data_IF_116215628815
#
_entry.id   IF_116215628815
#
_cell.length_a   1.000
_cell.length_b   1.000
_cell.length_c   1.000
_cell.angle_alpha   90.00
_cell.angle_beta   90.00
_cell.angle_gamma   90.00
#
_symmetry.space_group_name_H-M   'P 1'
#
loop_
_entity.id
_entity.type
_entity.pdbx_description
1 polymer ?
#
# COMPACT_ATOMS: atom_id res chain seq x y z
N UNK A 1 -9.30 -17.74 -1.97
CA UNK A 1 -9.52 -16.54 -2.25
C UNK A 1 -10.94 -15.92 -1.49
N UNK A 2 -10.46 -15.07 -1.17
CA UNK A 2 -11.37 -14.25 -0.87
C UNK A 2 -12.19 -13.00 -1.44
N UNK A 3 -13.36 -13.15 -2.19
CA UNK A 3 -14.18 -12.31 -3.11
C UNK A 3 -14.60 -11.16 -2.49
N UNK A 4 -13.88 -10.32 -2.84
CA UNK A 4 -14.83 -8.99 -2.10
C UNK A 4 -15.20 -7.72 -3.01
N UNK A 5 -16.78 -7.30 -2.89
CA UNK A 5 -17.04 -6.33 -3.39
C UNK A 5 -16.75 -5.00 -3.33
N UNK A 6 -17.11 -3.74 -3.79
CA UNK A 6 -17.16 -2.64 -3.75
C UNK A 6 -18.41 -1.96 -3.70
N UNK A 7 -18.56 -0.73 -2.77
CA UNK A 7 -19.85 -0.35 -2.63
C UNK A 7 -19.30 1.61 -2.82
N UNK A 8 -19.51 2.26 -3.71
CA UNK A 8 -19.20 3.25 -4.28
C UNK A 8 -19.91 4.41 -3.72
N UNK A 9 -19.36 5.68 -3.20
CA UNK A 9 -20.56 6.79 -2.19
C UNK A 9 -21.32 7.27 -2.88
N UNK A 10 -21.55 6.82 -4.47
CA UNK A 10 -22.61 6.97 -5.41
C UNK A 10 -23.71 6.29 -5.43
N UNK A 11 -23.49 4.73 -4.57
CA UNK A 11 -24.24 3.63 -5.12
C UNK A 11 -25.49 4.07 -3.76
N UNK A 12 -26.94 4.07 -5.05
CA UNK A 12 -28.19 4.39 -4.12
C UNK A 12 -28.30 3.39 -2.99
N UNK A 13 -27.92 2.01 -2.85
CA UNK A 13 -28.15 1.36 -1.30
C UNK A 13 -27.43 2.05 -0.56
N UNK A 14 -26.56 3.19 -0.34
CA UNK A 14 -26.11 3.85 0.82
C UNK A 14 -27.29 4.84 1.28
N UNK A 15 -27.89 4.81 2.66
CA UNK A 15 -28.63 5.76 3.07
C UNK A 15 -27.76 6.78 3.72
N UNK A 16 -27.64 8.31 3.32
CA UNK A 16 -27.51 9.19 4.17
C UNK A 16 -28.08 9.69 5.37
N UNK A 17 -27.71 9.42 6.84
CA UNK A 17 -28.24 9.81 7.57
C UNK A 17 -28.74 11.25 8.26
N UNK A 18 -27.45 12.28 7.08
CA UNK A 18 -27.68 13.73 7.77
C UNK A 18 -26.98 14.13 6.40
N UNK A 19 -27.41 15.76 6.20
CA UNK A 19 -26.61 16.77 5.21
C UNK A 19 -25.72 16.65 4.18
N UNK A 20 -25.31 16.30 3.24
CA UNK A 20 -24.19 15.69 2.81
C UNK A 20 -23.65 16.45 1.37
N UNK A 21 -22.27 16.82 0.99
CA UNK A 21 -21.95 17.57 -0.08
C UNK A 21 -21.34 15.96 -0.83
N UNK A 22 -21.23 16.50 -2.21
CA UNK A 22 -20.44 15.35 -3.25
C UNK A 22 -19.46 16.28 -3.62
N UNK A 23 -18.25 15.89 -3.26
CA UNK A 23 -16.70 16.40 -4.11
C UNK A 23 -16.97 16.07 -5.14
N UNK A 24 -16.45 16.68 -6.59
CA UNK A 24 -15.66 15.87 -7.68
C UNK A 24 -14.21 16.31 -7.39
N UNK A 25 -13.62 15.72 -7.64
CA UNK A 25 -11.75 15.44 -7.18
C UNK A 25 -11.39 15.36 -8.72
N UNK A 26 -10.57 16.18 -9.03
CA UNK A 26 -9.27 15.98 -9.74
C UNK A 26 -8.51 14.57 -10.08
N UNK A 27 -8.75 13.52 -11.07
CA UNK A 27 -8.01 12.16 -11.50
C UNK A 27 -7.87 11.36 -10.16
N UNK A 28 -8.28 11.67 -9.12
CA UNK A 28 -8.19 10.97 -7.86
C UNK A 28 -9.19 10.43 -7.53
N UNK A 29 -8.94 9.32 -6.04
CA UNK A 29 -10.38 8.69 -5.42
C UNK A 29 -11.15 7.74 -6.82
N UNK A 30 -11.80 6.71 -6.12
CA UNK A 30 -12.60 6.38 -7.24
C UNK A 30 -13.49 6.63 -7.70
N UNK A 31 -13.48 6.66 -9.05
CA UNK A 31 -14.58 7.53 -10.02
C UNK A 31 -14.50 9.04 -9.76
N UNK A 32 -13.70 9.32 -9.71
CA UNK A 32 -13.25 11.02 -9.44
C UNK A 32 -13.92 11.96 -8.42
N UNK A 33 -14.56 10.81 -7.03
CA UNK A 33 -15.52 11.25 -6.44
C UNK A 33 -15.16 11.03 -5.13
N UNK A 34 -15.56 11.83 -4.02
CA UNK A 34 -16.22 11.69 -2.25
C UNK A 34 -16.88 12.14 -2.32
N UNK A 35 -17.93 11.74 -0.62
CA UNK A 35 -18.97 12.02 -0.33
C UNK A 35 -18.55 12.89 1.18
N UNK A 36 -18.71 14.10 1.62
CA UNK A 36 -18.50 14.43 3.12
C UNK A 36 -19.69 15.15 3.77
N UNK A 37 -19.85 15.35 4.71
CA UNK A 37 -20.43 15.79 5.75
C UNK A 37 -20.91 17.14 5.35
N UNK A 38 -21.51 17.85 5.66
CA UNK A 38 -22.53 19.31 5.46
C UNK A 38 -21.64 20.31 6.79
N UNK A 39 -21.98 19.42 7.94
CA UNK A 39 -21.93 19.94 9.12
C UNK A 39 -21.67 18.93 10.06
N UNK A 40 -22.01 19.01 11.35
CA UNK A 40 -21.55 17.79 12.59
C UNK A 40 -22.87 17.65 12.86
N UNK A 41 -24.17 18.36 12.92
CA UNK A 41 -25.03 17.47 13.17
C UNK A 41 -25.17 15.85 12.84
N UNK A 42 -23.92 15.10 11.89
CA UNK A 42 -23.96 13.90 11.48
C UNK A 42 -23.34 13.17 12.60
N UNK A 43 -23.54 13.71 13.63
CA UNK A 43 -22.76 12.82 15.10
C UNK A 43 -23.83 11.63 15.48
N UNK A 44 -25.19 11.82 15.48
CA UNK A 44 -25.62 10.43 15.35
C UNK A 44 -25.92 9.04 14.52
N UNK A 45 -24.86 9.31 12.93
CA UNK A 45 -24.90 8.92 12.17
C UNK A 45 -24.95 9.21 10.61
N UNK A 46 -23.87 9.24 9.88
CA UNK A 46 -23.56 9.84 9.13
C UNK A 46 -23.99 8.82 7.59
N UNK A 47 -23.89 7.48 7.87
CA UNK A 47 -24.72 6.87 6.70
C UNK A 47 -24.79 5.62 6.68
N UNK A 48 -26.28 4.79 6.39
CA UNK A 48 -25.81 3.08 6.64
C UNK A 48 -25.75 2.63 5.68
N UNK A 49 -25.37 1.29 5.42
CA UNK A 49 -25.63 0.04 4.41
C UNK A 49 -25.73 -1.10 5.15
N UNK A 50 -26.80 -1.73 4.21
CA UNK A 50 -27.25 -2.96 4.24
C UNK A 50 -26.46 -3.92 3.59
N UNK A 51 -25.64 -5.12 3.91
CA UNK A 51 -25.10 -5.62 3.24
C UNK A 51 -25.27 -7.48 3.58
N UNK A 52 -24.96 -8.18 2.51
CA UNK A 52 -24.88 -9.51 2.90
C UNK A 52 -23.23 -9.87 2.48
N UNK A 53 -23.07 -10.79 3.66
CA UNK A 53 -21.34 -11.15 3.95
C UNK A 53 -20.65 -11.30 5.07
N UNK A 54 -19.68 -11.62 5.20
CA UNK A 54 -18.63 -11.59 6.27
C UNK A 54 -17.72 -10.74 7.12
N UNK A 55 -17.66 -9.93 6.20
CA UNK A 55 -17.33 -8.82 7.03
C UNK A 55 -17.47 -7.15 5.83
N UNK A 56 -17.43 -6.14 6.29
CA UNK A 56 -17.18 -4.83 6.15
C UNK A 56 -15.97 -3.61 6.19
N UNK A 57 -15.45 -2.95 5.40
CA UNK A 57 -14.11 -2.10 4.97
C UNK A 57 -15.18 -1.38 5.09
N UNK A 58 -14.90 -0.10 5.54
CA UNK A 58 -15.60 1.31 4.98
C UNK A 58 -13.58 2.05 5.15
N UNK A 59 -13.46 2.67 3.37
CA UNK A 59 -12.42 3.75 3.34
C UNK A 59 -13.03 4.66 3.29
N UNK A 60 -12.58 5.53 4.34
CA UNK A 60 -12.92 7.01 4.83
C UNK A 60 -11.25 7.53 4.57
N UNK A 61 -11.06 9.03 4.68
CA UNK A 61 -10.13 9.45 4.87
C UNK A 61 -10.65 10.98 5.31
N UNK A 62 -10.14 11.40 6.12
CA UNK A 62 -9.78 12.65 7.19
C UNK A 62 -8.40 13.40 7.56
N UNK A 63 -8.77 14.64 7.42
CA UNK A 63 -7.46 15.69 7.89
C UNK A 63 -6.98 14.78 9.13
N UNK A 64 -5.40 14.98 9.64
CA UNK A 64 -4.82 14.33 10.77
C UNK A 64 -5.28 14.82 12.18
N UNK A 65 -5.68 14.09 13.16
CA UNK A 65 -6.03 14.44 14.09
C UNK A 65 -6.69 13.03 14.47
N UNK A 66 -6.71 12.61 15.96
CA UNK A 66 -7.50 12.17 16.58
C UNK A 66 -9.14 12.05 16.34
N UNK A 67 -9.39 11.16 15.22
CA UNK A 67 -10.66 11.10 14.39
C UNK A 67 -11.37 9.91 15.86
N UNK A 68 -12.47 10.64 15.73
CA UNK A 68 -13.45 9.95 16.75
C UNK A 68 -14.65 9.25 15.64
N UNK A 69 -14.52 8.07 15.74
CA UNK A 69 -15.69 7.48 14.89
C UNK A 69 -16.60 6.59 15.46
N UNK A 70 -18.07 6.49 15.48
CA UNK A 70 -19.08 5.78 15.67
C UNK A 70 -19.60 4.40 14.63
N UNK A 71 -19.22 3.72 14.89
CA UNK A 71 -19.90 2.47 14.10
C UNK A 71 -20.84 1.74 14.95
N UNK A 72 -21.75 1.79 14.39
CA UNK A 72 -23.13 0.35 14.98
C UNK A 72 -23.18 -0.34 13.89
N UNK A 73 -22.80 -1.75 14.22
CA UNK A 73 -22.79 -3.03 13.77
C UNK A 73 -24.12 -3.71 14.09
N UNK A 74 -25.27 -4.35 12.73
CA UNK A 74 -26.30 -4.66 13.16
C UNK A 74 -27.14 -3.83 14.59
N UNK A 75 -27.88 -4.36 15.21
CA UNK A 75 -28.46 -4.21 16.65
C UNK A 75 -27.07 -4.54 17.59
N UNK A 76 -26.04 -4.32 17.77
CA UNK A 76 -25.04 -4.11 18.44
C UNK A 76 -24.89 -2.48 19.11
N UNK A 77 -24.76 -2.33 20.28
CA UNK A 77 -24.37 -1.02 21.04
C UNK A 77 -23.17 -0.28 19.96
N UNK A 78 -23.70 0.90 20.01
CA UNK A 78 -23.13 2.05 19.46
C UNK A 78 -21.48 2.21 19.68
N UNK A 79 -20.46 1.99 19.04
CA UNK A 79 -18.82 1.92 19.84
C UNK A 79 -18.46 2.68 19.42
N UNK A 80 -17.74 3.28 19.81
CA UNK A 80 -17.24 4.30 19.88
C UNK A 80 -15.69 4.49 19.27
N UNK A 81 -14.95 4.77 18.53
CA UNK A 81 -13.26 4.35 17.96
C UNK A 81 -12.98 5.85 18.11
N UNK A 82 -12.12 6.61 19.10
CA UNK A 82 -11.25 7.42 19.50
C UNK A 82 -9.72 6.72 18.98
N UNK A 83 -9.05 7.92 18.08
CA UNK A 83 -7.78 7.58 17.74
C UNK A 83 -7.89 7.00 16.83
N UNK A 84 -8.60 6.74 15.79
CA UNK A 84 -7.88 6.14 14.58
C UNK A 84 -7.55 7.53 13.52
N UNK A 85 -6.56 6.77 12.89
CA UNK A 85 -5.24 7.83 11.70
C UNK A 85 -6.31 8.78 11.06
N UNK A 86 -6.71 7.51 10.14
CA UNK A 86 -7.47 8.00 8.52
C UNK A 86 -9.07 7.73 8.74
N UNK A 87 -9.50 7.32 9.62
CA UNK A 87 -11.10 7.53 9.77
C UNK A 87 -11.51 6.01 9.07
N UNK A 88 -11.00 5.40 9.01
CA UNK A 88 -11.15 4.20 8.47
C UNK A 88 -12.20 2.58 9.63
N UNK A 89 -11.96 2.47 8.99
CA UNK A 89 -12.69 0.91 9.77
C UNK A 89 -13.23 -0.34 8.97
N UNK A 90 -12.93 -1.50 9.93
CA UNK A 90 -12.62 -2.93 9.77
C UNK A 90 -13.62 -3.50 10.03
N UNK A 91 -14.71 -4.39 10.42
CA UNK A 91 -15.44 -5.07 10.93
C UNK A 91 -14.41 -5.96 11.77
N UNK A 92 -14.70 -6.96 12.99
CA UNK A 92 -14.37 -8.27 13.03
C UNK A 92 -14.99 -9.16 11.90
N UNK A 93 -14.86 -10.08 11.93
CA UNK A 93 -15.32 -11.57 11.06
C UNK A 93 -16.61 -12.15 11.87
N UNK A 94 -17.78 -11.60 10.49
CA UNK A 94 -18.62 -11.71 11.07
C UNK A 94 -19.65 -13.35 10.39
N UNK A 95 -20.62 -13.86 10.95
CA UNK A 95 -21.25 -14.99 10.37
C UNK A 95 -21.61 -14.53 9.13
N UNK A 96 -22.15 -15.49 8.09
CA UNK A 96 -22.34 -15.00 6.83
C UNK A 96 -24.01 -14.93 6.83
N UNK A 97 -24.19 -13.88 6.49
CA UNK A 97 -25.94 -13.87 6.51
C UNK A 97 -25.99 -12.23 6.36
N UNK A 98 -26.84 -11.57 6.21
CA UNK A 98 -27.57 -9.90 6.37
C UNK A 98 -27.32 -9.16 7.43
N UNK A 99 -26.14 -8.01 7.37
CA UNK A 99 -25.80 -7.29 8.38
C UNK A 99 -26.29 -5.78 7.88
N UNK A 100 -26.39 -5.29 9.28
CA UNK A 100 -26.04 -3.68 8.78
C UNK A 100 -24.83 -2.96 9.55
N UNK A 101 -24.29 -2.07 8.68
CA UNK A 101 -23.14 -1.06 9.35
C UNK A 101 -24.50 0.41 9.14
N UNK A 102 -24.19 1.02 10.48
CA UNK A 102 -24.63 2.63 10.62
C UNK A 102 -22.97 3.09 10.90
N UNK A 103 -22.60 3.85 10.56
CA UNK A 103 -21.31 5.12 10.43
C UNK A 103 -21.22 5.80 10.59
N UNK A 104 -20.57 6.82 11.71
CA UNK A 104 -20.80 8.24 12.03
C UNK A 104 -19.73 8.62 12.26
N UNK A 105 -19.16 10.15 12.11
CA UNK A 105 -17.88 10.47 12.04
C UNK A 105 -17.97 11.76 13.46
N UNK A 106 -17.21 11.57 14.01
CA UNK A 106 -17.14 12.76 15.49
C UNK A 106 -17.13 14.45 14.71
N UNK A 107 -17.27 15.09 16.20
CA UNK A 107 -17.40 16.30 16.18
C UNK A 107 -16.74 17.28 14.82
N UNK A 108 -16.78 17.92 14.42
CA UNK A 108 -17.38 19.12 13.93
C UNK A 108 -15.44 20.30 13.39
N UNK A 109 -14.64 19.29 13.75
CA UNK A 109 -13.39 20.37 13.16
C UNK A 109 -12.95 19.39 12.09
N UNK A 110 -13.09 18.63 11.09
CA UNK A 110 -12.89 17.67 10.43
C UNK A 110 -13.89 17.44 8.89
N UNK A 111 -13.33 17.40 7.82
CA UNK A 111 -14.12 16.86 6.46
C UNK A 111 -13.33 15.99 6.16
N UNK A 112 -14.37 14.56 7.02
CA UNK A 112 -14.12 13.44 6.11
C UNK A 112 -14.70 13.27 5.12
N UNK A 113 -13.70 12.39 4.29
CA UNK A 113 -14.17 12.17 2.64
C UNK A 113 -14.41 10.58 2.36
N UNK A 114 -15.51 9.76 2.38
CA UNK A 114 -15.75 8.80 2.02
C UNK A 114 -15.79 8.84 0.72
N UNK A 115 -15.29 7.21 0.46
CA UNK A 115 -14.98 7.75 -1.26
C UNK A 115 -15.61 6.32 -1.56
N UNK A 116 -15.46 5.27 -0.79
CA UNK A 116 -16.44 3.78 -0.85
C UNK A 116 -16.20 2.86 0.00
N UNK A 117 -16.69 1.58 0.34
CA UNK A 117 -16.85 0.54 0.91
C UNK A 117 -16.51 -0.85 0.87
N UNK A 118 -15.95 -1.82 1.42
CA UNK A 118 -16.09 -3.02 0.23
C UNK A 118 -16.46 -4.34 1.56
N UNK A 119 -17.17 -5.00 0.98
CA UNK A 119 -17.61 -6.44 1.58
C UNK A 119 -16.86 -7.97 1.16
N UNK A 120 -16.83 -8.39 2.39
CA UNK A 120 -16.10 -9.46 1.71
C UNK A 120 -17.41 -10.66 1.66
N UNK A 121 -17.40 -11.36 0.62
CA UNK A 121 -18.55 -11.98 0.18
C UNK A 121 -18.34 -13.48 0.68
N UNK A 122 -19.61 -13.84 1.67
CA UNK A 122 -20.07 -15.31 2.28
C UNK A 122 -20.42 -16.02 1.00
N UNK A 123 -21.25 -17.48 1.76
CA UNK A 123 -21.80 -18.34 0.43
C UNK A 123 -23.24 -17.36 0.18
N UNK A 124 -23.59 -16.70 1.38
CA UNK A 124 -25.25 -16.12 1.20
C UNK A 124 -24.83 -15.41 0.05
N UNK A 125 -24.04 -14.42 0.07
CA UNK A 125 -23.66 -13.20 -0.95
C UNK A 125 -24.17 -13.44 -2.41
N UNK A 126 -25.35 -12.64 -3.09
CA UNK A 126 -25.41 -12.86 -4.69
C UNK A 126 -24.29 -11.72 -5.18
N UNK A 127 -23.85 -12.20 -6.19
CA UNK A 127 -22.23 -11.69 -6.90
C UNK A 127 -22.77 -11.20 -8.02
N UNK A 128 -23.77 -11.22 -8.44
CA UNK A 128 -23.93 -11.17 -10.06
C UNK A 128 -24.31 -9.66 -9.83
N UNK A 129 -23.48 -8.66 -10.82
CA UNK A 129 -23.85 -7.49 -11.34
C UNK A 129 -22.99 -6.86 -10.07
N UNK A 130 -22.35 -7.48 -9.01
CA UNK A 130 -21.55 -7.12 -7.99
C UNK A 130 -20.40 -6.51 -8.56
N UNK A 131 -19.69 -5.11 -8.53
CA UNK A 131 -18.12 -4.96 -8.65
C UNK A 131 -17.31 -5.22 -8.10
N UNK A 132 -16.70 -6.41 -8.42
CA UNK A 132 -15.42 -6.65 -7.41
C UNK A 132 -14.13 -5.97 -7.54
N UNK A 133 -13.49 -6.30 -6.47
CA UNK A 133 -12.14 -5.37 -6.39
C UNK A 133 -11.08 -6.73 -5.77
N UNK A 134 -10.05 -6.48 -6.89
CA UNK A 134 -8.88 -7.56 -6.83
C UNK A 134 -7.32 -6.05 -6.44
N UNK A 135 -7.16 -6.75 -4.84
CA UNK A 135 -6.15 -5.65 -4.77
C UNK A 135 -4.47 -6.37 -5.76
N UNK A 136 -3.42 -5.87 -5.57
CA UNK A 136 -2.34 -5.68 -5.83
C UNK A 136 -1.48 -7.34 -5.84
N UNK A 137 -2.00 -7.61 -4.28
CA UNK A 137 -1.36 -8.97 -3.42
C UNK A 137 -2.09 -9.70 -3.50
N UNK A 138 -3.49 -9.75 -4.65
CA UNK A 138 -3.89 -11.31 -4.89
C UNK A 138 -3.17 -12.12 -5.57
N UNK A 139 -2.92 -13.50 -5.37
CA UNK A 139 -2.52 -14.69 -5.97
C UNK A 139 -2.91 -14.95 -7.24
N UNK A 140 -4.21 -14.41 -7.69
CA UNK A 140 -4.12 -14.84 -9.14
C UNK A 140 -3.68 -13.88 -10.11
N UNK A 141 -3.26 -12.56 -9.89
CA UNK A 141 -2.25 -11.67 -10.45
C UNK A 141 -0.68 -12.21 -10.49
N UNK A 142 -0.77 -12.57 -11.94
CA UNK A 142 0.51 -13.03 -12.73
C UNK A 142 1.68 -11.60 -13.11
N UNK A 143 2.31 -11.96 -12.36
CA UNK A 143 3.55 -10.63 -12.44
C UNK A 143 4.53 -11.14 -13.27
N UNK A 144 4.77 -10.61 -14.16
CA UNK A 144 6.09 -11.09 -15.29
C UNK A 144 7.07 -9.48 -15.34
N UNK A 145 8.73 -9.78 -15.09
CA UNK A 145 9.77 -9.01 -14.94
C UNK A 145 9.94 -8.52 -13.63
N UNK A 146 10.15 -7.44 -13.48
CA UNK A 146 11.08 -6.76 -12.25
C UNK A 146 9.86 -5.96 -11.29
N UNK A 147 8.69 -6.46 -11.09
CA UNK A 147 7.63 -5.57 -10.32
C UNK A 147 8.10 -6.03 -8.84
N UNK A 148 7.90 -4.71 -7.95
CA UNK A 148 8.71 -4.12 -6.61
C UNK A 148 7.02 -3.45 -5.66
N UNK A 149 7.43 -3.68 -4.51
CA UNK A 149 6.10 -3.64 -3.78
C UNK A 149 6.85 -1.84 -3.18
N UNK A 150 7.96 -1.03 -3.51
CA UNK A 150 8.48 0.34 -3.87
C UNK A 150 8.70 1.05 -5.24
N UNK A 151 8.72 2.22 -5.48
CA UNK A 151 8.64 2.44 -6.75
C UNK A 151 10.35 2.25 -6.46
N UNK A 152 10.87 2.70 -7.65
CA UNK A 152 12.82 2.74 -8.13
C UNK A 152 13.48 3.45 -7.87
N UNK A 153 12.68 4.56 -7.47
CA UNK A 153 13.62 6.04 -7.13
C UNK A 153 13.35 6.81 -6.30
N UNK A 154 14.76 6.93 -5.50
CA UNK A 154 14.55 7.16 -4.01
C UNK A 154 14.01 8.98 -3.96
N UNK A 155 13.81 9.75 -5.63
CA UNK A 155 13.61 10.95 -5.75
C UNK A 155 11.76 11.10 -6.05
N UNK A 156 11.14 10.08 -6.23
CA UNK A 156 9.88 9.49 -5.92
C UNK A 156 8.91 10.53 -4.72
N UNK A 157 8.12 10.89 -4.95
CA UNK A 157 7.31 11.12 -3.43
C UNK A 157 6.15 10.30 -3.54
N UNK A 158 6.20 9.32 -2.09
CA UNK A 158 5.17 8.43 -2.01
C UNK A 158 4.03 9.24 -0.89
N UNK A 159 4.21 10.35 -0.50
CA UNK A 159 3.84 10.75 0.56
C UNK A 159 2.56 11.52 -0.16
N UNK A 160 1.28 10.55 0.17
CA UNK A 160 -0.09 10.77 -0.28
C UNK A 160 -0.59 12.19 0.40
N UNK A 161 -1.71 12.70 -0.42
CA UNK A 161 -2.40 13.48 0.95
C UNK A 161 -3.24 12.62 1.84
N UNK A 162 -3.30 13.62 2.76
CA UNK A 162 -4.32 12.38 3.97
C UNK A 162 -5.74 12.22 3.41
N UNK A 163 -6.28 12.72 2.30
CA UNK A 163 -7.11 12.82 1.71
C UNK A 163 -7.58 11.26 1.00
N UNK A 164 -6.23 10.78 0.19
CA UNK A 164 -6.33 9.63 -0.62
C UNK A 164 -4.97 8.69 -0.21
N UNK A 165 -5.13 7.31 -0.70
CA UNK A 165 -4.02 6.47 -0.36
C UNK A 165 -4.32 5.31 -1.25
N UNK A 166 -3.23 4.24 -1.70
CA UNK A 166 -3.90 3.38 -2.77
C UNK A 166 -4.58 2.42 -1.90
N UNK A 167 -5.58 1.24 -2.36
CA UNK A 167 -6.38 0.59 -2.04
C UNK A 167 -5.51 -0.53 -0.99
N UNK A 168 -5.90 -1.09 0.80
CA UNK A 168 -5.15 -1.73 1.38
C UNK A 168 -3.52 -0.79 1.60
N UNK A 169 -3.04 0.16 1.29
CA UNK A 169 -2.07 0.85 1.22
C UNK A 169 -1.05 -0.29 0.69
N UNK A 170 -1.15 -0.89 -0.38
CA UNK A 170 -0.31 -1.88 -1.23
C UNK A 170 -0.28 -0.75 -2.90
N UNK A 171 0.65 -1.96 -3.69
CA UNK A 171 0.88 -1.08 -4.74
C UNK A 171 2.07 -2.25 -5.31
N UNK A 172 1.96 -2.36 -6.27
CA UNK A 172 3.05 -2.87 -7.14
C UNK A 172 4.01 -2.26 -8.35
N UNK A 173 5.09 -1.93 -7.95
CA UNK A 173 5.78 -0.99 -9.30
C UNK A 173 6.48 -1.45 -10.02
N UNK A 174 6.41 -1.07 -11.14
CA UNK A 174 7.63 -1.27 -12.33
C UNK A 174 7.71 -0.12 -13.19
N UNK A 175 9.16 0.09 -13.31
CA UNK A 175 9.45 1.00 -14.82
C UNK A 175 10.45 0.19 -15.78
N UNK A 176 10.24 -1.04 -16.16
CA UNK A 176 11.07 -1.46 -17.01
C UNK A 176 9.71 -1.72 -18.30
N UNK A 177 10.73 -1.61 -19.05
CA UNK A 177 9.60 -2.01 -20.44
C UNK A 177 9.83 -3.58 -20.62
N UNK A 178 8.47 -4.32 -21.25
CA UNK A 178 8.48 -5.42 -21.01
C UNK A 178 7.71 -6.23 -20.12
N UNK A 179 8.10 -5.54 -18.90
CA UNK A 179 7.41 -5.79 -17.69
C UNK A 179 5.79 -6.07 -17.69
N UNK A 180 4.71 -6.84 -17.38
CA UNK A 180 4.28 -7.67 -17.47
C UNK A 180 2.97 -7.66 -16.66
N UNK A 181 1.57 -7.77 -16.44
CA UNK A 181 0.94 -8.04 -15.53
C UNK A 181 -0.26 -8.90 -16.60
N UNK A 182 -1.17 -10.21 -15.71
CA UNK A 182 -1.65 -11.02 -16.09
C UNK A 182 -2.68 -11.53 -15.09
N UNK A 183 -3.96 -11.11 -15.71
CA UNK A 183 -5.03 -11.42 -14.67
C UNK A 183 -6.93 -12.39 -15.41
N UNK A 184 -6.84 -13.25 -14.96
CA UNK A 184 -8.33 -13.83 -15.64
C UNK A 184 -9.50 -13.47 -14.23
N UNK A 185 -10.32 -13.15 -15.11
CA UNK A 185 -12.14 -12.39 -14.61
C UNK A 185 -12.52 -13.48 -14.57
N UNK A 186 -14.22 -13.14 -14.07
CA UNK A 186 -15.15 -13.58 -15.00
C UNK A 186 -16.44 -12.84 -14.77
N UNK A 187 -16.86 -12.13 -15.69
CA UNK A 187 -17.49 -10.40 -15.92
C UNK A 187 -17.61 -10.20 -17.11
N UNK A 188 -18.28 -8.89 -17.07
CA UNK A 188 -19.14 -7.78 -17.84
C UNK A 188 -18.71 -6.96 -18.06
N UNK A 189 -17.23 -6.38 -17.29
CA UNK A 189 -16.61 -4.96 -17.54
C UNK A 189 -15.12 -5.07 -17.11
N UNK A 190 -13.84 -4.50 -17.12
CA UNK A 190 -12.90 -4.26 -16.58
C UNK A 190 -12.39 -2.65 -16.36
N UNK A 191 -11.77 -2.68 -14.83
CA UNK A 191 -10.97 -1.59 -15.02
C UNK A 191 -9.45 -1.09 -14.24
N UNK A 192 -8.80 -1.36 -14.71
CA UNK A 192 -7.35 -1.07 -14.02
C UNK A 192 -6.81 0.18 -13.26
N UNK A 193 -6.49 0.06 -11.72
CA UNK A 193 -6.24 1.47 -10.81
C UNK A 193 -4.96 1.59 -10.22
N UNK A 194 -4.53 2.44 -10.35
CA UNK A 194 -3.22 2.63 -10.34
C UNK A 194 -2.57 4.01 -9.16
N UNK A 195 -1.11 3.81 -9.01
CA UNK A 195 -0.59 4.85 -8.81
C UNK A 195 0.03 5.82 -9.63
N UNK A 196 0.18 7.39 -10.00
CA UNK A 196 1.14 7.90 -10.67
C UNK A 196 2.03 8.46 -9.71
N UNK A 197 3.27 8.56 -9.41
CA UNK A 197 3.90 9.21 -8.43
C UNK A 197 3.98 10.71 -8.81
N UNK A 198 4.51 11.54 -7.75
CA UNK A 198 4.90 12.61 -7.56
C UNK A 198 6.37 12.95 -7.96
N UNK A 199 6.63 14.07 -8.91
CA UNK A 199 8.14 14.44 -9.23
C UNK A 199 8.26 15.89 -9.35
N UNK A 200 9.05 16.84 -8.85
CA UNK A 200 9.23 18.02 -9.49
C UNK A 200 9.76 18.18 -11.04
N UNK A 201 10.36 17.34 -11.52
CA UNK A 201 10.98 16.99 -12.58
C UNK A 201 9.90 16.72 -13.95
N UNK A 202 10.27 17.54 -14.57
CA UNK A 202 9.27 17.53 -16.45
C UNK A 202 10.04 15.90 -16.77
N UNK A 203 8.64 15.22 -16.71
CA UNK A 203 8.42 13.34 -16.29
C UNK A 203 7.72 13.36 -17.91
N UNK A 204 8.26 13.03 -19.22
CA UNK A 204 7.70 12.73 -20.05
C UNK A 204 6.01 11.38 -19.77
N UNK A 205 5.54 10.90 -20.31
CA UNK A 205 4.69 9.89 -20.67
C UNK A 205 5.27 8.69 -20.56
N UNK A 206 4.98 7.43 -19.24
CA UNK A 206 4.80 6.25 -19.87
C UNK A 206 3.50 5.45 -20.47
N UNK A 207 3.67 4.58 -21.17
CA UNK A 207 2.86 4.18 -21.80
C UNK A 207 2.87 2.68 -21.86
N UNK A 208 1.42 1.94 -21.52
CA UNK A 208 0.72 0.66 -21.41
C UNK A 208 -0.13 0.29 -22.53
N UNK A 209 0.15 -0.75 -22.58
CA UNK A 209 -0.67 -1.91 -23.55
C UNK A 209 -1.74 -2.57 -22.41
N UNK A 210 -2.81 -2.62 -23.07
CA UNK A 210 -3.89 -3.53 -22.52
C UNK A 210 -3.88 -4.23 -23.57
N UNK A 211 -4.46 -5.49 -23.13
CA UNK A 211 -5.27 -6.60 -24.51
C UNK A 211 -6.09 -7.32 -22.97
N UNK A 212 -7.12 -7.38 -24.06
CA UNK A 212 -8.33 -8.23 -23.10
C UNK A 212 -8.64 -9.78 -23.78
N UNK A 213 -8.72 -10.67 -23.95
CA UNK A 213 -8.84 -11.84 -24.55
C UNK A 213 -8.40 -11.90 -26.09
N UNK A 214 -6.84 -11.59 -25.89
CA UNK A 214 -6.25 -11.88 -26.90
C UNK A 214 -6.49 -11.14 -28.22
N UNK A 215 -7.51 -10.33 -28.08
CA UNK A 215 -8.25 -9.43 -28.93
C UNK A 215 -7.26 -7.66 -29.19
N UNK A 216 -8.13 -7.20 -29.36
CA UNK A 216 -7.91 -5.44 -30.28
C UNK A 216 -6.78 -5.00 -28.96
N UNK A 217 -5.54 -4.59 -29.24
CA UNK A 217 -4.81 -3.83 -27.70
C UNK A 217 -4.83 -2.07 -27.88
N UNK A 218 -5.15 -1.92 -26.85
CA UNK A 218 -5.92 -0.29 -26.05
C UNK A 218 -4.57 0.21 -25.92
N UNK A 219 -4.07 0.92 -26.44
CA UNK A 219 -3.04 2.14 -26.20
C UNK A 219 -3.11 3.04 -25.17
N UNK A 220 -2.62 2.95 -24.35
CA UNK A 220 -2.64 3.94 -23.20
C UNK A 220 -1.30 5.11 -22.78
N UNK A 221 -1.34 5.85 -22.57
CA UNK A 221 0.00 7.02 -22.16
C UNK A 221 -0.47 7.69 -20.84
N UNK A 222 0.34 7.63 -19.92
CA UNK A 222 0.55 8.31 -18.59
C UNK A 222 1.22 9.26 -18.52
N UNK A 223 1.06 10.50 -17.60
CA UNK A 223 1.84 11.27 -17.12
C UNK A 223 2.85 10.51 -16.16
N UNK A 224 4.07 10.59 -16.30
CA UNK A 224 4.85 10.15 -14.82
C UNK A 224 4.70 10.62 -13.84
N UNK A 225 4.57 12.40 -13.28
CA UNK A 225 4.56 13.00 -12.82
C UNK A 225 3.07 14.11 -12.59
N UNK A 226 2.51 14.10 -11.75
CA UNK A 226 1.52 15.11 -11.14
C UNK A 226 1.73 16.25 -11.41
N UNK A 227 2.92 16.79 -11.54
CA UNK A 227 3.47 18.41 -11.74
C UNK A 227 2.96 18.78 -10.23
N UNK A 228 2.42 18.29 -9.74
CA UNK A 228 2.31 18.99 -8.14
C UNK A 228 2.96 18.35 -6.95
N UNK A 229 3.98 17.99 -7.49
CA UNK A 229 5.09 17.15 -6.54
C UNK A 229 4.64 15.98 -5.83
N UNK A 230 2.98 15.63 -5.84
CA UNK A 230 2.45 14.72 -5.19
C UNK A 230 1.99 13.46 -5.72
N UNK A 231 2.37 12.28 -5.15
CA UNK A 231 1.01 10.93 -5.79
C UNK A 231 -0.01 11.36 -6.07
N UNK A 232 -0.29 10.85 -6.91
CA UNK A 232 -1.95 10.22 -7.43
C UNK A 232 -2.20 9.10 -7.09
N UNK A 233 -3.04 8.57 -6.15
CA UNK A 233 -3.14 7.34 -6.07
C UNK A 233 -4.94 7.41 -6.64
N UNK A 234 -5.31 6.09 -6.54
CA UNK A 234 -6.41 5.58 -7.21
C UNK A 234 -6.65 5.87 -8.97
N UNK A 235 -5.92 6.22 -9.08
CA UNK A 235 -5.70 6.52 -10.83
C UNK A 235 -6.03 5.46 -11.82
N UNK A 236 -7.63 5.83 -12.39
CA UNK A 236 -8.26 4.55 -13.51
C UNK A 236 -6.92 5.24 -14.73
N UNK A 237 -6.52 4.13 -15.02
CA UNK A 237 -5.54 4.01 -15.97
C UNK A 237 -6.52 2.80 -17.49
N UNK A 238 -7.39 2.31 -16.77
CA UNK A 238 -8.31 1.73 -17.94
C UNK A 238 -9.43 1.46 -17.42
N UNK A 239 -10.59 1.48 -18.57
CA UNK A 239 -12.38 1.32 -18.26
C UNK A 239 -12.85 0.68 -19.61
N UNK A 240 -13.30 -0.36 -19.63
CA UNK A 240 -14.12 -1.64 -20.53
C UNK A 240 -15.19 -1.43 -19.90
N UNK A 241 -16.54 -1.06 -20.22
CA UNK A 241 -17.74 -1.66 -19.68
C UNK A 241 -18.70 -2.50 -20.58
N UNK A 242 -18.42 -3.16 -21.47
CA UNK A 242 -18.92 -4.14 -21.99
C UNK A 242 -18.79 -4.91 -22.84
N UNK A 243 -18.18 -5.80 -21.48
CA UNK A 243 -17.33 -7.31 -22.34
C UNK A 243 -18.63 -7.88 -22.20
N UNK A 244 -18.64 -9.40 -23.50
CA UNK A 244 -19.44 -10.60 -22.77
C UNK A 244 -19.77 -11.27 -21.46
N UNK A 245 -20.74 -11.63 -21.20
CA UNK A 245 -21.06 -12.40 -19.87
C UNK A 245 -19.72 -13.67 -20.19
N UNK A 246 -19.05 -13.93 -18.93
CA UNK A 246 -18.08 -14.55 -19.28
C UNK A 246 -16.61 -14.67 -18.78
N UNK A 247 -15.40 -15.47 -18.96
CA UNK A 247 -14.57 -15.52 -18.37
C UNK A 247 -13.25 -14.49 -19.36
N UNK A 248 -12.48 -14.01 -18.95
CA UNK A 248 -12.14 -12.92 -20.01
C UNK A 248 -10.63 -13.45 -19.32
N UNK A 249 -9.20 -12.62 -19.95
CA UNK A 249 -8.07 -12.64 -19.54
C UNK A 249 -7.44 -11.42 -19.84
N UNK A 250 -7.39 -10.26 -19.13
CA UNK A 250 -6.69 -8.72 -19.24
C UNK A 250 -5.16 -9.52 -19.25
N UNK A 251 -4.29 -8.51 -19.53
CA UNK A 251 -3.07 -8.70 -19.86
C UNK A 251 -2.46 -6.99 -20.50
N UNK A 252 -1.26 -6.80 -19.30
CA UNK A 252 -1.06 -5.39 -19.32
C UNK A 252 0.82 -5.04 -19.43
N UNK A 253 0.84 -4.33 -20.66
CA UNK A 253 2.08 -4.80 -20.70
C UNK A 253 2.79 -3.32 -20.67
N UNK A 254 4.10 -3.13 -20.09
CA UNK A 254 4.52 -1.36 -19.93
C UNK A 254 5.54 -1.52 -21.42
N UNK A 255 4.91 -0.65 -22.49
CA UNK A 255 5.59 -0.86 -23.33
C UNK A 255 6.79 1.06 -23.46
N UNK A 256 6.67 2.06 -23.28
CA UNK A 256 7.63 3.08 -23.08
C UNK A 256 8.34 3.55 -21.34
N UNK A 257 8.81 3.90 -20.74
CA UNK A 257 9.52 4.47 -19.98
C UNK A 257 10.18 5.52 -19.99
N UNK A 258 9.78 6.82 -19.94
CA UNK A 258 10.57 7.93 -19.85
C UNK A 258 12.07 7.94 -19.47
N UNK A 259 12.70 7.38 -18.55
CA UNK A 259 13.92 7.32 -18.61
C UNK A 259 14.16 6.33 -17.86
N UNK A 260 14.84 5.47 -17.20
CA UNK A 260 15.10 4.09 -16.77
C UNK A 260 15.23 4.57 -14.87
N UNK A 261 15.52 6.59 -14.43
CA UNK A 261 15.05 6.59 -13.23
C UNK A 261 14.01 7.45 -13.07
N UNK A 262 12.63 6.80 -14.04
CA UNK A 262 11.73 7.29 -13.20
C UNK A 262 11.22 6.32 -12.06
N UNK A 263 9.92 6.22 -11.15
CA UNK A 263 9.54 5.78 -10.90
C UNK A 263 8.99 4.81 -11.24
N UNK A 264 8.01 5.10 -11.99
CA UNK A 264 7.29 3.74 -12.77
C UNK A 264 6.28 3.65 -12.46
N UNK A 265 4.94 2.71 -13.05
CA UNK A 265 3.75 2.80 -12.40
C UNK A 265 3.70 2.04 -11.67
N UNK A 266 2.67 2.30 -10.89
CA UNK A 266 2.13 1.86 -9.71
C UNK A 266 1.39 1.20 -9.96
N UNK A 267 1.18 0.01 -9.97
CA UNK A 267 -0.32 -0.67 -9.88
C UNK A 267 -1.08 -1.24 -8.52
N UNK A 268 -2.38 -0.78 -8.59
CA UNK A 268 -2.97 -0.93 -7.37
C UNK A 268 -4.10 -1.48 -7.55
N UNK A 269 -4.89 -2.01 -7.78
CA UNK A 269 -6.11 -2.93 -7.93
C UNK A 269 -6.73 -3.26 -8.99
N UNK A 270 -7.72 -4.07 -9.59
CA UNK A 270 -8.48 -4.25 -10.90
C UNK A 270 -9.95 -4.06 -9.98
N UNK A 271 -10.27 -3.77 -11.28
CA UNK A 271 -12.18 -3.93 -10.49
C UNK A 271 -13.11 -4.82 -11.85
N UNK A 272 -13.87 -5.34 -11.59
CA UNK A 272 -14.48 -6.22 -12.65
C UNK A 272 -16.56 -6.57 -12.00
N UNK A 273 -17.36 -6.37 -12.89
CA UNK A 273 -18.77 -6.38 -13.12
C UNK A 273 -18.77 -8.14 -12.81
N UNK A 274 -19.05 -8.74 -11.85
CA UNK A 274 -18.98 -10.16 -11.94
C UNK A 274 -20.38 -10.61 -12.69
N UNK A 275 -20.45 -11.58 -13.75
CA UNK A 275 -21.54 -12.23 -14.11
C UNK A 275 -21.94 -13.58 -13.21
N UNK A 276 -21.00 -14.41 -12.25
CA UNK A 276 -21.63 -14.84 -11.60
C UNK A 276 -22.23 -14.68 -10.65
N UNK A 277 -23.49 -15.69 -9.86
CA UNK A 277 -24.35 -15.76 -8.95
C UNK A 277 -23.74 -15.25 -7.77
N UNK A 278 -22.86 -16.41 -7.05
CA UNK A 278 -22.18 -16.93 -5.62
C UNK A 278 -20.81 -17.78 -5.60
N UNK A 279 -20.41 -17.60 -4.72
CA UNK A 279 -19.25 -18.35 -4.91
C UNK A 279 -18.80 -19.51 -5.19
N UNK A 280 -20.03 -20.77 -4.78
CA UNK A 280 -20.22 -21.63 -5.66
C UNK A 280 -19.67 -22.11 -7.12
N UNK A 281 -20.74 -21.06 -7.58
CA UNK A 281 -20.72 -20.68 -9.25
C UNK A 281 -19.87 -19.86 -9.96
N UNK A 282 -18.89 -19.67 -9.29
CA UNK A 282 -17.81 -19.14 -9.59
C UNK A 282 -16.54 -20.00 -9.92
N UNK A 283 -16.08 -19.81 -11.40
CA UNK A 283 -15.23 -21.38 -11.90
C UNK A 283 -13.90 -20.57 -11.82
N UNK A 284 -13.07 -21.70 -10.26
CA UNK A 284 -12.08 -20.83 -10.07
C UNK A 284 -10.56 -21.85 -11.06
N UNK A 285 -10.97 -22.84 -12.39
CA UNK A 285 -10.15 -23.39 -13.12
C UNK A 285 -9.26 -22.51 -13.97
N UNK A 286 -8.28 -22.26 -12.84
CA UNK A 286 -6.52 -21.99 -13.73
C UNK A 286 -6.50 -23.06 -14.76
N UNK A 287 -6.11 -22.35 -15.93
CA UNK A 287 -5.54 -22.82 -17.34
C UNK A 287 -4.69 -23.41 -16.86
N UNK A 288 -4.21 -24.91 -16.60
CA UNK A 288 -3.45 -25.30 -16.36
C UNK A 288 -2.64 -25.78 -17.73
N UNK A 289 -1.44 -25.02 -18.21
CA UNK A 289 -0.83 -25.19 -19.74
C UNK A 289 -0.33 -26.67 -19.60
N UNK A 290 -1.37 -27.66 -19.70
CA UNK A 290 -0.86 -28.80 -20.61
C UNK A 290 0.11 -28.65 -21.49
N UNK A 291 1.51 -28.24 -20.79
CA UNK A 291 2.67 -28.33 -22.15
C UNK A 291 3.21 -29.81 -22.60
N UNK A 292 2.15 -30.45 -23.87
CA UNK A 292 2.45 -31.39 -24.33
C UNK A 292 4.12 -31.18 -24.78
N UNK A 293 5.15 -31.50 -24.29
CA UNK A 293 6.45 -31.90 -24.38
C UNK A 293 6.87 -33.34 -24.87
N UNK A 294 6.78 -33.84 -26.23
CA UNK A 294 7.28 -35.01 -26.77
C UNK A 294 8.99 -34.89 -26.41
N UNK A 295 8.45 -36.00 -24.98
CA UNK A 295 10.25 -36.38 -24.91
C UNK A 295 10.70 -37.02 -26.25
N UNK A 296 11.48 -36.53 -26.97
CA UNK A 296 12.78 -36.86 -27.60
C UNK A 296 13.81 -37.34 -26.28
N UNK A 297 14.46 -38.57 -26.11
CA UNK A 297 15.70 -38.79 -25.59
C UNK A 297 16.78 -38.74 -26.41
N UNK A 298 17.48 -38.42 -25.69
CA UNK A 298 19.11 -37.66 -25.68
C UNK A 298 19.37 -37.65 -24.62
N UNK A 299 20.23 -39.14 -24.13
CA UNK A 299 20.98 -39.25 -23.55
C UNK A 299 21.97 -38.38 -23.43
N UNK A 300 22.48 -37.95 -22.03
CA UNK A 300 23.59 -36.28 -21.70
C UNK A 300 23.05 -36.73 -20.28
N UNK A 301 24.75 -37.79 -19.54
CA UNK A 301 25.17 -37.81 -18.27
C UNK A 301 24.26 -37.11 -17.00
N UNK A 302 24.02 -37.06 -16.61
CA UNK A 302 23.53 -37.00 -14.76
C UNK A 302 24.66 -36.49 -13.76
N UNK A 303 25.17 -36.00 -13.36
CA UNK A 303 26.20 -35.72 -12.57
C UNK A 303 25.45 -34.58 -11.26
N UNK A 304 25.27 -34.63 -9.93
CA UNK A 304 24.29 -34.17 -8.81
C UNK A 304 25.30 -33.05 -8.60
N UNK A 305 25.11 -32.05 -8.76
CA UNK A 305 25.88 -30.58 -7.72
C UNK A 305 24.85 -30.50 -6.07
N UNK A 306 25.25 -31.53 -5.16
CA UNK A 306 25.01 -31.24 -3.91
C UNK A 306 26.01 -30.49 -3.36
N UNK A 307 26.75 -29.56 -3.39
CA UNK A 307 27.61 -29.21 -2.57
C UNK A 307 28.01 -27.60 -2.71
N UNK A 308 27.43 -26.85 -3.11
CA UNK A 308 27.90 -25.35 -3.22
C UNK A 308 26.89 -24.93 -1.85
N UNK A 309 26.12 -24.79 -1.11
CA UNK A 309 25.81 -24.08 0.33
C UNK A 309 26.21 -24.51 1.23
N UNK A 310 27.38 -25.49 1.70
CA UNK A 310 27.62 -25.81 3.04
C UNK A 310 29.14 -25.41 2.65
N UNK A 311 30.17 -25.17 1.24
CA UNK A 311 30.94 -24.80 1.17
C UNK A 311 31.31 -23.36 0.97
N UNK A 312 30.14 -22.28 1.26
CA UNK A 312 29.92 -20.94 1.42
C UNK A 312 29.99 -20.77 2.91
N UNK A 313 29.00 -21.52 3.11
CA UNK A 313 29.08 -20.99 5.06
C UNK A 313 30.54 -20.99 5.38
N UNK A 314 31.22 -22.04 5.10
CA UNK A 314 32.11 -22.43 5.83
C UNK A 314 33.07 -21.42 5.29
N UNK A 315 33.45 -20.56 4.16
CA UNK A 315 34.38 -19.79 3.50
C UNK A 315 33.93 -18.60 4.21
N UNK A 316 32.46 -17.88 4.46
CA UNK A 316 32.45 -17.14 4.82
C UNK A 316 32.55 -17.19 7.19
N UNK A 317 32.27 -18.41 7.22
CA UNK A 317 32.71 -18.50 8.36
C UNK A 317 34.46 -18.00 8.75
N UNK A 318 35.11 -19.18 7.96
CA UNK A 318 36.48 -18.63 7.92
C UNK A 318 36.65 -17.29 7.78
N UNK A 319 36.37 -16.62 7.05
CA UNK A 319 36.46 -15.22 6.62
C UNK A 319 36.20 -14.10 8.11
N UNK A 320 35.08 -14.51 8.37
CA UNK A 320 35.11 -13.68 10.01
C UNK A 320 36.13 -14.36 10.98
N UNK A 321 36.53 -15.50 11.10
CA UNK A 321 37.29 -15.76 12.24
C UNK A 321 38.75 -15.43 11.55
N UNK A 322 39.05 -14.77 10.31
CA UNK A 322 39.78 -14.27 10.04
C UNK A 322 40.46 -12.67 10.08
N UNK A 323 39.15 -12.03 9.53
CA UNK A 323 38.86 -10.36 10.42
C UNK A 323 39.33 -9.97 11.98
N UNK A 324 38.20 -11.27 12.64
CA UNK A 324 38.45 -11.49 14.16
C UNK A 324 40.20 -11.51 14.67
N UNK A 325 40.79 -12.86 13.57
CA UNK A 325 42.17 -12.47 14.37
C UNK A 325 43.02 -11.28 13.72
N UNK A 326 42.85 -10.84 12.81
CA UNK A 326 43.78 -9.73 12.64
C UNK A 326 43.11 -8.76 13.35
N UNK A 327 41.98 -8.06 13.71
CA UNK A 327 41.60 -7.34 15.22
C UNK A 327 42.56 -7.53 16.21
N UNK A 328 42.78 -8.68 16.50
CA UNK A 328 43.09 -9.40 17.90
C UNK A 328 44.44 -9.01 17.79
N UNK A 329 45.21 -8.98 16.50
CA UNK A 329 46.93 -8.71 16.14
C UNK A 329 47.20 -7.12 16.27
N UNK A 330 46.47 -6.56 15.88
CA UNK A 330 46.33 -5.12 16.03
C UNK A 330 46.55 -4.78 17.26
N UNK A 331 45.70 -5.20 17.75
CA UNK A 331 45.47 -4.68 19.42
C UNK A 331 46.45 -5.19 20.06
N UNK A 332 47.42 -6.56 19.95
CA UNK A 332 49.20 -6.69 20.53
C UNK A 332 49.90 -6.03 19.93
N UNK A 333 49.37 -5.43 18.92
CA UNK A 333 50.51 -4.75 18.30
C UNK A 333 50.85 -3.22 18.89
N UNK A 334 49.99 -2.68 19.46
CA UNK A 334 49.59 -1.49 19.87
C UNK A 334 49.76 -1.44 21.26
N UNK A 335 49.46 -2.62 21.72
CA UNK A 335 49.79 -2.63 23.76
C UNK A 335 51.21 -3.02 23.73
N UNK A 336 52.05 -3.44 22.45
CA UNK A 336 53.42 -3.68 22.65
C UNK A 336 54.23 -2.06 22.57
N UNK A 337 53.88 -1.75 21.56
CA UNK A 337 54.16 -0.47 21.62
C UNK A 337 53.94 0.86 22.58
N UNK A 338 53.03 0.65 23.49
CA UNK A 338 52.72 1.54 24.54
C UNK A 338 53.30 0.95 25.71
N UNK A 339 53.80 -0.49 25.86
CA UNK A 339 54.72 -0.72 27.30
C UNK A 339 56.02 -0.34 26.47
N UNK A 340 56.64 -0.09 25.26
CA UNK A 340 58.03 0.45 25.14
C UNK A 340 58.00 1.60 24.84
N UNK A 341 57.23 2.62 25.35
CA UNK A 341 57.45 3.93 25.49
C UNK A 341 57.17 4.56 26.66
N UNK A 342 56.99 3.86 27.79
CA UNK A 342 56.88 4.14 29.41
C UNK A 342 57.88 4.10 30.24
N UNK A 343 59.15 4.22 29.25
CA UNK A 343 60.91 4.38 30.55
C UNK A 343 61.40 5.48 29.26
N UNK A 344 62.10 6.33 30.29
CA UNK A 344 62.48 8.01 30.76
C UNK A 344 61.81 9.05 29.70
N UNK A 345 61.58 9.83 30.98
CA UNK A 345 62.20 11.34 31.41
C UNK A 345 61.49 11.14 33.07
N UNK A 346 62.53 12.14 33.44
CA UNK A 346 62.86 12.95 34.64
C UNK A 346 62.61 13.94 34.61
N UNK A 347 61.65 14.87 35.86
CA UNK A 347 61.04 15.57 36.19
C UNK A 347 61.77 17.40 36.06
N UNK A 348 61.14 18.43 35.60
CA UNK A 348 61.90 19.40 35.96
C UNK A 348 60.71 20.65 36.35
N UNK A 349 60.89 21.58 36.34
CA UNK A 349 60.10 22.43 38.21
C UNK A 349 59.26 23.68 37.47
N UNK A 350 57.96 23.80 38.25
CA UNK A 350 57.54 24.53 38.41
C UNK A 350 57.79 26.81 37.50
N UNK A 351 56.19 27.49 37.60
CA UNK A 351 56.26 28.30 37.93
C UNK A 351 54.78 28.55 37.32
N UNK A 352 53.33 28.67 38.62
CA UNK A 352 52.76 29.95 39.48
C UNK A 352 51.78 30.24 39.40
N UNK A 353 50.80 29.91 39.56
CA UNK A 353 49.41 31.32 40.13
C UNK A 353 48.43 31.48 38.93
N UNK A 354 47.33 31.51 39.14
CA UNK A 354 45.94 31.72 40.39
C UNK A 354 44.75 31.25 40.08
N UNK A 355 44.07 30.52 40.44
CA UNK A 355 43.03 30.27 41.27
C UNK A 355 41.82 31.60 41.22
N UNK A 356 40.41 30.74 41.07
CA UNK A 356 39.46 31.65 41.18
C UNK A 356 38.21 30.18 41.48
N UNK A 357 37.76 29.77 42.99
CA UNK A 357 36.74 28.96 43.00
C UNK A 357 35.74 29.96 43.92
N UNK A 358 34.56 29.30 44.12
CA UNK A 358 32.83 29.62 44.31
C UNK A 358 33.05 29.68 45.51
N UNK A 359 32.58 30.82 46.30
CA UNK A 359 32.09 30.43 47.62
C UNK A 359 30.14 30.99 47.89
N UNK A 360 29.28 30.87 48.37
CA UNK A 360 27.76 31.30 49.02
C UNK A 360 27.84 31.74 50.12
N UNK A 361 27.35 32.66 50.27
CA UNK A 361 26.03 32.39 51.15
C UNK A 361 25.04 33.79 51.94
N UNK A 362 23.85 33.40 51.97
CA UNK A 362 22.97 33.92 52.95
C UNK A 362 22.72 35.62 52.83
N UNK A 363 21.10 35.73 52.89
CA UNK A 363 20.23 36.05 53.58
C UNK A 363 20.24 37.55 54.20
N UNK A 364 18.78 38.05 53.72
CA UNK A 364 18.33 39.02 54.66
C UNK A 364 17.18 40.23 54.27
N UNK A 365 15.93 40.02 54.09
CA UNK A 365 15.24 40.92 54.68
C UNK A 365 14.68 42.13 54.02
N UNK A 366 13.71 42.04 54.51
CA UNK A 366 13.04 43.54 53.86
C UNK A 366 12.88 44.43 52.51
N UNK A 367 11.62 45.27 52.26
CA UNK A 367 10.17 45.34 52.26
C UNK A 367 9.87 46.35 51.58
N UNK A 368 8.40 45.84 51.22
CA UNK A 368 7.47 47.38 50.30
C UNK A 368 7.59 47.55 49.32
N UNK A 369 6.27 47.41 48.69
CA UNK A 369 5.29 48.61 48.40
C UNK A 369 5.92 48.62 46.50
N UNK A 370 4.93 48.86 45.67
CA UNK A 370 3.44 48.62 45.18
C UNK A 370 3.26 48.20 44.27
#
# INVERSE_FOLDING_TARGET
MSVTYFVDDRDTSIEYLCPVERELVRDSYLRNTYTTIRGGECGGGWFRYAFKGTSVNIFNHAKTGNNAVSVQLDISPLFKLTTILDGSYQSPMLQDGEHTVTFAFGNESLFPAFDFLTVTAGDSTQLKNKTIIVDDTDPGIRYSGNWRTQPSTPDASLTFDYSAKPYLNTTRWSNTVGDSITFTFEGTSVAVYGVIPGSNKTSQNMTATYTIDSRETLWFSFPMSSGSGRPIPMRELLRVDSLAEGKHTIDIDITSVPDASAAGLGFDFILYNASYTSLATMDTSIPTVSGSSSHRTRSGAWRPIVGGVVGLVVLLGLCVAWLLWRKKQKAKVKAKSEAKSKVFVLPTLNHRQSFEHDEKTKAGSLTHDL
#
